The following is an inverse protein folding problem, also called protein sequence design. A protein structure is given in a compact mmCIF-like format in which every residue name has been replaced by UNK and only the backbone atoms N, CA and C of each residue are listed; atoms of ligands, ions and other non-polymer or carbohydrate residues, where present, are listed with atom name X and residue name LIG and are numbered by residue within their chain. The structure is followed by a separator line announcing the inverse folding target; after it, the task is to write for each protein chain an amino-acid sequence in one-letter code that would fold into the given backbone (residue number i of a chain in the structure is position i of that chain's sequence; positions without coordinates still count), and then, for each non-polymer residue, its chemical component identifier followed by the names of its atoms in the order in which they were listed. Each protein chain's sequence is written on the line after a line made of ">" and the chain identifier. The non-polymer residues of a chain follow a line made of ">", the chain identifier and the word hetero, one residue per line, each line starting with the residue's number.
data_IF_607994252060
#
_entry.id   IF_607994252060
#
_cell.length_a   1.000
_cell.length_b   1.000
_cell.length_c   1.000
_cell.angle_alpha   90.00
_cell.angle_beta   90.00
_cell.angle_gamma   90.00
#
_symmetry.space_group_name_H-M   'P 1'
#
loop_
_entity.id
_entity.type
_entity.pdbx_description
1 polymer ?
#
# COMPACT_ATOMS: atom_id res chain seq x y z
N UNK A 1 23.81 4.21 -20.97
CA UNK A 1 23.98 5.14 -20.15
C UNK A 1 23.60 4.87 -19.56
N UNK A 2 23.51 4.45 -17.83
CA UNK A 2 22.89 4.39 -16.48
C UNK A 2 22.55 6.11 -16.03
N UNK A 3 21.27 6.33 -15.76
CA UNK A 3 20.82 7.60 -14.95
C UNK A 3 21.76 7.18 -13.38
N UNK A 4 22.44 8.19 -13.04
CA UNK A 4 23.36 7.90 -11.65
C UNK A 4 22.08 8.75 -10.96
N UNK A 5 20.89 7.76 -10.15
CA UNK A 5 20.22 8.01 -9.11
C UNK A 5 20.68 9.32 -8.76
N UNK A 6 20.27 10.49 -8.53
CA UNK A 6 20.67 11.44 -7.75
C UNK A 6 20.53 11.70 -6.20
N UNK A 7 21.37 12.12 -5.17
CA UNK A 7 21.18 12.18 -4.26
C UNK A 7 19.84 12.64 -3.61
N UNK A 8 18.56 13.44 -4.64
CA UNK A 8 17.27 13.53 -4.33
C UNK A 8 16.49 12.28 -4.07
N UNK A 9 16.81 11.26 -5.28
CA UNK A 9 15.93 9.98 -4.94
C UNK A 9 16.42 9.38 -4.01
N UNK A 10 17.97 9.07 -3.50
CA UNK A 10 18.19 8.51 -2.63
C UNK A 10 17.24 8.96 -1.19
N UNK A 11 17.26 10.81 -0.69
CA UNK A 11 16.29 11.49 0.30
C UNK A 11 15.22 10.57 0.18
N UNK A 12 14.35 10.76 -1.05
CA UNK A 12 12.62 10.72 -0.98
C UNK A 12 12.53 9.10 -0.78
N UNK A 13 13.38 8.00 -1.35
CA UNK A 13 12.94 6.69 -0.91
C UNK A 13 13.54 6.78 0.33
N UNK A 14 14.50 7.07 1.22
CA UNK A 14 14.85 7.20 2.75
C UNK A 14 13.71 7.53 3.32
N UNK A 15 12.93 8.85 3.07
CA UNK A 15 11.95 9.27 3.75
C UNK A 15 10.93 8.60 3.58
N UNK A 16 9.87 7.70 2.61
CA UNK A 16 9.16 6.78 2.31
C UNK A 16 9.66 5.07 3.38
N UNK A 17 10.63 4.86 2.95
CA UNK A 17 11.10 3.84 4.48
C UNK A 17 11.10 4.07 5.42
N UNK A 18 10.93 5.12 5.95
CA UNK A 18 10.98 5.56 7.42
C UNK A 18 9.38 5.83 7.67
N UNK A 19 8.42 6.19 6.64
CA UNK A 19 7.10 6.35 6.83
C UNK A 19 6.29 5.10 6.62
N UNK A 20 7.51 3.89 5.91
CA UNK A 20 6.60 2.80 6.21
C UNK A 20 6.33 2.00 7.92
N UNK A 21 8.07 2.38 7.85
CA UNK A 21 8.35 2.24 9.40
C UNK A 21 7.57 2.62 10.46
N UNK A 22 7.65 3.78 10.43
CA UNK A 22 6.38 4.54 11.00
C UNK A 22 4.71 3.85 11.39
N UNK A 23 4.18 3.45 9.65
CA UNK A 23 3.43 2.68 9.80
C UNK A 23 3.15 1.17 10.77
N UNK A 24 4.20 0.71 10.44
CA UNK A 24 4.52 -0.91 11.24
C UNK A 24 4.89 -0.61 12.45
N UNK A 25 4.52 0.55 13.16
CA UNK A 25 5.08 1.31 15.04
C UNK A 25 6.23 0.94 15.21
N UNK A 26 7.23 1.49 14.43
CA UNK A 26 8.76 1.19 13.89
C UNK A 26 9.44 -0.10 13.82
N UNK A 27 8.52 -1.10 13.95
CA UNK A 27 9.24 -2.37 13.45
C UNK A 27 9.65 -2.46 12.12
N UNK A 28 10.27 -3.26 11.73
CA UNK A 28 10.67 -3.92 10.50
C UNK A 28 9.79 -5.09 9.81
N UNK A 29 9.99 -4.95 8.68
CA UNK A 29 9.01 -5.99 8.19
C UNK A 29 9.19 -7.61 8.67
N UNK A 30 10.75 -7.81 9.33
CA UNK A 30 10.49 -9.27 9.79
C UNK A 30 9.63 -9.33 11.14
N UNK A 31 10.35 -8.34 12.01
CA UNK A 31 9.48 -8.02 13.35
C UNK A 31 7.88 -7.73 12.83
N UNK A 32 7.32 -7.12 12.38
CA UNK A 32 5.83 -7.83 11.57
C UNK A 32 5.32 -8.53 11.48
N UNK A 33 5.63 -9.22 10.54
CA UNK A 33 5.54 -10.91 10.25
C UNK A 33 5.41 -11.67 11.51
N UNK A 34 6.31 -11.50 12.52
CA UNK A 34 6.23 -12.27 13.48
C UNK A 34 4.80 -12.13 14.49
N UNK A 35 4.72 -11.02 13.78
CA UNK A 35 3.11 -10.51 15.49
C UNK A 35 2.24 -11.70 14.76
N UNK A 36 1.32 -12.07 16.03
CA UNK A 36 -0.50 -12.57 14.92
C UNK A 36 -0.73 -11.98 13.79
N UNK A 37 -1.81 -12.95 13.04
CA UNK A 37 -2.31 -12.47 11.85
C UNK A 37 -3.14 -11.54 12.62
N UNK A 38 -4.06 -11.66 13.51
CA UNK A 38 -5.13 -10.02 14.13
C UNK A 38 -4.69 -9.30 14.60
N UNK A 39 -3.23 -9.34 15.46
CA UNK A 39 -2.11 -7.67 15.66
C UNK A 39 -2.11 -7.21 14.33
N UNK A 40 -1.65 -7.76 13.10
CA UNK A 40 -1.03 -7.34 12.19
C UNK A 40 -2.38 -6.60 11.20
N UNK A 41 -3.40 -7.40 10.97
CA UNK A 41 -4.73 -6.87 10.76
C UNK A 41 -5.11 -5.55 11.12
N UNK A 42 -5.01 -5.47 12.96
CA UNK A 42 -5.35 -4.28 13.14
C UNK A 42 -4.43 -3.00 13.03
N UNK A 43 -2.81 -3.47 12.89
CA UNK A 43 -2.54 -2.37 12.14
C UNK A 43 -2.67 -1.76 11.08
N UNK A 44 -2.81 -2.46 9.97
CA UNK A 44 -3.38 -2.66 8.48
C UNK A 44 -4.56 -1.64 8.54
N UNK A 45 -5.60 -1.97 9.44
CA UNK A 45 -6.55 -1.45 9.76
C UNK A 45 -6.70 -0.23 10.12
N UNK A 46 -6.23 0.22 10.86
CA UNK A 46 -5.50 1.58 10.99
C UNK A 46 -5.59 2.85 9.99
N UNK A 47 -4.67 2.51 9.01
CA UNK A 47 -4.14 3.13 7.80
C UNK A 47 -4.68 2.49 6.54
N UNK A 48 -5.18 1.71 6.50
CA UNK A 48 -6.00 1.14 5.22
C UNK A 48 -7.33 1.36 5.16
N UNK A 49 -8.10 1.16 6.12
CA UNK A 49 -9.85 1.38 6.24
C UNK A 49 -10.14 2.71 6.53
N UNK A 50 -11.38 3.46 5.84
CA UNK A 50 -11.84 4.54 5.93
C UNK A 50 -13.44 4.48 6.58
N UNK A 51 -13.53 5.07 7.31
CA UNK A 51 -15.09 4.90 7.80
C UNK A 51 -15.71 5.69 6.82
N UNK A 52 -15.74 6.34 5.78
CA UNK A 52 -16.70 7.18 4.54
C UNK A 52 -16.09 5.72 3.37
N UNK A 53 -17.25 5.88 2.71
CA UNK A 53 -16.59 5.40 1.35
C UNK A 53 -15.48 6.02 0.41
N UNK A 54 -14.81 5.24 -0.33
CA UNK A 54 -13.62 5.37 -0.64
C UNK A 54 -14.32 5.77 -2.43
N UNK A 55 -13.75 6.84 -3.22
CA UNK A 55 -14.52 6.93 -4.34
C UNK A 55 -13.24 6.80 -5.50
N UNK A 56 -13.08 6.36 -6.01
CA UNK A 56 -12.46 5.58 -7.30
C UNK A 56 -13.09 6.50 -8.86
N UNK A 57 -12.60 7.55 -9.27
CA UNK A 57 -12.73 8.94 -10.55
C UNK A 57 -11.52 9.20 -10.84
N UNK A 58 -12.09 9.82 -12.20
CA UNK A 58 -10.68 10.31 -13.14
C UNK A 58 -9.68 11.19 -12.69
N UNK A 59 -8.63 11.68 -12.11
CA UNK A 59 -8.14 12.71 -11.40
C UNK A 59 -8.64 13.87 -11.37
N UNK A 60 -9.17 14.00 -9.41
CA UNK A 60 -9.28 14.88 -9.13
C UNK A 60 -7.29 15.54 -9.05
N UNK A 61 -7.10 16.20 -9.92
CA UNK A 61 -5.53 16.93 -9.65
C UNK A 61 -5.05 17.46 -8.62
N UNK A 62 -4.23 16.49 -7.60
CA UNK A 62 -3.60 17.51 -6.29
C UNK A 62 -4.12 17.67 -5.54
N UNK A 63 -5.94 17.57 -5.08
CA UNK A 63 -5.99 17.93 -3.93
C UNK A 63 -6.78 17.12 -2.96
N UNK A 64 -7.42 15.96 -3.28
CA UNK A 64 -8.74 15.65 -2.65
C UNK A 64 -8.21 13.75 -2.96
N UNK A 65 -6.97 13.29 -2.93
CA UNK A 65 -6.61 11.86 -2.70
C UNK A 65 -7.00 11.99 -1.37
N UNK A 66 -7.53 11.20 -0.25
CA UNK A 66 -7.80 11.05 0.91
C UNK A 66 -6.24 11.01 1.66
N UNK A 67 -5.79 11.81 2.46
CA UNK A 67 -4.15 11.18 2.66
C UNK A 67 -3.88 10.10 3.50
N UNK A 68 -5.21 9.15 3.97
CA UNK A 68 -4.72 8.39 4.48
C UNK A 68 -5.20 6.67 3.34
N UNK A 69 -5.61 7.10 2.13
CA UNK A 69 -5.52 6.21 1.10
C UNK A 69 -3.99 6.57 1.02
N UNK A 70 -3.99 7.69 0.27
CA UNK A 70 -2.31 7.80 -0.36
C UNK A 70 -0.95 7.41 0.50
N UNK A 71 -1.24 7.52 1.75
CA UNK A 71 -0.23 7.02 2.88
C UNK A 71 -0.43 5.57 2.87
N UNK A 72 -1.42 5.25 2.66
CA UNK A 72 -1.60 3.27 3.29
C UNK A 72 -1.09 2.82 1.97
N UNK A 73 -0.96 3.36 0.28
CA UNK A 73 -1.01 2.59 -0.56
C UNK A 73 0.74 2.51 -0.38
N UNK A 74 1.58 3.07 0.50
CA UNK A 74 3.26 2.80 0.33
C UNK A 74 3.31 1.31 1.41
N UNK A 75 2.18 1.20 2.01
CA UNK A 75 2.09 -0.41 2.23
C UNK A 75 1.70 -1.43 1.57
N UNK A 76 1.57 -1.47 -0.23
CA UNK A 76 1.60 -2.04 -1.45
C UNK A 76 2.04 -2.11 -2.08
N UNK A 77 3.15 -1.00 -2.06
CA UNK A 77 4.50 -0.73 -2.64
C UNK A 77 5.33 -1.99 -2.12
N UNK A 78 6.00 -2.86 -3.11
CA UNK A 78 7.00 -3.70 -2.81
C UNK A 78 8.38 -3.01 -2.73
N UNK A 79 8.36 -1.69 -3.77
CA UNK A 79 9.53 -1.05 -3.56
C UNK A 79 10.37 -0.44 -1.96
N UNK A 80 9.27 -0.20 -1.28
CA UNK A 80 9.66 0.07 -0.01
C UNK A 80 10.16 -1.29 1.12
N UNK A 81 9.90 -1.92 0.57
CA UNK A 81 9.89 -3.46 1.28
C UNK A 81 11.14 -4.38 0.69
N UNK A 82 11.51 -5.46 0.96
CA UNK A 82 12.41 -6.34 0.50
C UNK A 82 11.90 -7.28 -0.39
N UNK A 83 12.79 -7.77 -1.18
CA UNK A 83 12.14 -8.68 -2.37
C UNK A 83 12.10 -9.89 -1.72
N UNK A 84 11.57 -10.42 -0.28
CA UNK A 84 11.08 -11.49 0.48
C UNK A 84 9.75 -12.38 0.74
N UNK A 85 9.45 -13.45 0.48
CA UNK A 85 8.16 -13.75 0.81
C UNK A 85 7.56 -13.10 1.76
N UNK A 86 8.52 -13.05 3.00
CA UNK A 86 7.51 -11.97 3.71
C UNK A 86 6.93 -10.65 3.42
N UNK A 87 7.84 -9.68 2.65
CA UNK A 87 7.14 -8.89 2.01
C UNK A 87 6.06 -8.94 0.84
N UNK A 88 6.25 -10.12 0.28
CA UNK A 88 4.97 -10.36 -0.60
C UNK A 88 4.00 -10.89 0.43
N UNK A 89 4.08 -11.32 0.97
CA UNK A 89 2.98 -11.82 2.47
C UNK A 89 2.20 -10.51 2.62
N UNK A 90 3.28 -9.61 3.23
CA UNK A 90 2.71 -8.22 4.35
C UNK A 90 2.35 -7.29 2.97
N UNK A 91 2.22 -7.52 1.70
CA UNK A 91 1.32 -6.43 0.58
C UNK A 91 0.24 -6.91 0.46
N UNK A 92 0.03 -8.33 0.35
CA UNK A 92 -1.21 -9.19 0.26
C UNK A 92 -2.03 -9.08 1.15
N UNK A 93 -1.55 -8.65 2.50
CA UNK A 93 -2.54 -9.19 3.54
C UNK A 93 -2.84 -7.79 3.95
N UNK A 94 -2.25 -6.26 3.56
CA UNK A 94 -2.47 -5.48 3.29
C UNK A 94 -3.46 -5.25 2.45
N UNK A 95 -3.61 -5.55 1.22
CA UNK A 95 -4.63 -5.52 0.31
C UNK A 95 -6.13 -5.97 0.35
N UNK A 96 -5.64 -7.13 0.99
CA UNK A 96 -6.98 -7.93 2.00
C UNK A 96 -7.73 -7.72 2.84
N UNK A 97 -7.32 -6.53 3.66
CA UNK A 97 -7.81 -5.63 4.63
C UNK A 97 -8.17 -4.60 3.72
N UNK A 98 -7.67 -3.69 2.84
CA UNK A 98 -8.12 -2.90 2.24
C UNK A 98 -9.24 -3.31 1.37
N UNK A 99 -9.20 -3.68 0.56
CA UNK A 99 -10.43 -4.32 -0.21
C UNK A 99 -11.36 -4.71 0.25
N UNK A 100 -11.18 -5.57 1.46
CA UNK A 100 -12.33 -6.56 2.08
C UNK A 100 -13.21 -5.65 2.96
N UNK A 101 -12.67 -4.68 3.49
CA UNK A 101 -13.14 -3.88 4.32
C UNK A 101 -13.63 -2.33 4.12
N UNK A 102 -13.39 -2.18 3.41
CA UNK A 102 -13.49 -0.54 2.73
C UNK A 102 -14.90 -1.22 2.24
N UNK A 103 -15.64 0.12 1.54
CA UNK A 103 -16.83 0.23 0.76
C UNK A 103 -16.41 0.99 -0.46
N UNK A 104 -16.32 0.83 -1.43
CA UNK A 104 -15.68 1.53 -2.51
C UNK A 104 -17.03 1.84 -3.73
N UNK A 105 -17.13 3.16 -4.16
CA UNK A 105 -17.59 3.73 -5.42
C UNK A 105 -16.44 4.22 -6.31
N UNK A 106 -16.72 3.17 -7.17
CA UNK A 106 -15.98 3.10 -8.56
C UNK A 106 -16.55 3.63 -9.69
N UNK A 107 -15.77 4.56 -10.58
CA UNK A 107 -16.81 4.96 -11.30
C UNK A 107 -16.62 4.13 -12.68
N UNK A 108 -17.55 3.56 -13.54
CA UNK A 108 -17.52 2.65 -14.23
C UNK A 108 -16.15 2.38 -15.41
N UNK A 109 -15.35 3.22 -15.75
CA UNK A 109 -14.44 3.56 -16.16
C UNK A 109 -12.90 2.54 -15.75
N UNK A 110 -13.35 3.15 -14.18
CA UNK A 110 -12.03 2.79 -13.53
C UNK A 110 -11.77 1.06 -13.07
N UNK A 111 -13.50 0.34 -13.55
CA UNK A 111 -13.99 -0.82 -13.08
C UNK A 111 -12.89 -2.08 -13.16
N UNK A 112 -12.36 -2.13 -14.29
CA UNK A 112 -11.21 -2.62 -14.84
C UNK A 112 -9.98 -2.62 -14.00
N UNK A 113 -9.30 -1.49 -13.92
CA UNK A 113 -8.28 -1.28 -13.13
C UNK A 113 -8.26 -1.35 -12.01
N UNK A 114 -9.53 -1.24 -11.22
CA UNK A 114 -9.85 -1.38 -9.81
C UNK A 114 -9.85 -3.01 -9.44
N UNK A 115 -10.37 -4.05 -10.50
CA UNK A 115 -10.37 -5.25 -10.53
C UNK A 115 -8.94 -5.72 -10.38
N UNK A 116 -8.30 -5.09 -11.40
CA UNK A 116 -6.73 -5.88 -11.02
C UNK A 116 -6.25 -5.27 -10.06
N UNK A 117 -5.92 -4.12 -9.56
CA UNK A 117 -5.17 -3.89 -8.39
C UNK A 117 -5.88 -4.22 -7.39
N UNK A 118 -7.30 -4.96 -7.36
CA UNK A 118 -7.66 -6.04 -6.09
C UNK A 118 -7.20 -7.29 -6.35
N UNK A 119 -7.12 -7.60 -7.29
CA UNK A 119 -6.47 -9.37 -7.59
C UNK A 119 -5.04 -9.49 -8.26
N UNK A 120 -4.30 -8.55 -8.19
CA UNK A 120 -2.75 -8.78 -8.50
C UNK A 120 -2.01 -8.53 -7.20
N UNK A 121 -2.90 -9.40 -6.38
CA UNK A 121 -1.68 -9.64 -5.22
C UNK A 121 -0.80 -10.82 -5.78
N UNK A 122 -0.43 -11.35 -6.99
CA UNK A 122 0.15 -12.81 -7.60
C UNK A 122 0.65 -12.80 -8.92
N UNK A 123 0.00 -12.13 -10.11
CA UNK A 123 -0.45 -12.61 -11.55
C UNK A 123 0.42 -11.91 -11.99
N UNK A 124 2.13 -12.10 -11.90
CA UNK A 124 2.84 -12.32 -13.04
C UNK A 124 2.22 -12.48 -14.53
N UNK A 125 1.42 -11.32 -15.14
CA UNK A 125 0.99 -12.07 -16.88
C UNK A 125 2.35 -12.11 -17.51
N UNK A 126 2.48 -13.81 -17.71
CA UNK A 126 3.44 -14.24 -18.60
C UNK A 126 2.40 -14.18 -20.59
#
# INVERSE_FOLDING_TARGET
>A
MGRLADDSDAKYFAAEFAQVREMLHGLTVEEFMRLPLIERKAIFSQHLIQQERVFIREGEDDNHMNIKIANGFMLFQRLFMSEDEKSSQMVKEAREVHYGENEFWVELHWLCEFQDDQYDGGLSIR
#
